data_IF_658350036004
#
_entry.id   IF_658350036004
#
_cell.length_a   1.000
_cell.length_b   1.000
_cell.length_c   1.000
_cell.angle_alpha   90.00
_cell.angle_beta   90.00
_cell.angle_gamma   90.00
#
_symmetry.space_group_name_H-M   'P 1'
#
loop_
_entity.id
_entity.type
_entity.pdbx_description
1 polymer ?
#
# COMPACT_ATOMS: atom_id res chain seq x y z
N UNK A 1 -17.75 -15.68 7.99
CA UNK A 1 -18.23 -14.27 7.50
C UNK A 1 -17.64 -13.26 7.79
N UNK A 2 -16.15 -12.91 7.36
CA UNK A 2 -15.46 -11.67 8.03
C UNK A 2 -16.01 -10.92 7.11
N UNK A 3 -17.06 -9.34 7.89
CA UNK A 3 -17.05 -8.16 7.09
C UNK A 3 -15.97 -7.69 6.60
N UNK A 4 -15.65 -7.56 5.83
CA UNK A 4 -15.01 -6.58 4.85
C UNK A 4 -15.11 -5.34 5.56
N UNK A 5 -14.26 -4.27 6.33
CA UNK A 5 -14.41 -3.38 6.49
C UNK A 5 -13.79 -2.82 4.91
N UNK A 6 -14.70 -2.63 3.73
CA UNK A 6 -14.64 -1.84 2.52
C UNK A 6 -14.06 -0.41 3.33
N UNK A 7 -13.00 -0.31 2.30
CA UNK A 7 -12.06 0.68 3.04
C UNK A 7 -13.14 2.50 2.35
N UNK A 8 -13.28 2.70 3.16
CA UNK A 8 -14.15 3.82 2.67
C UNK A 8 -13.67 4.79 1.24
N UNK A 9 -14.96 4.75 0.95
CA UNK A 9 -14.84 5.81 -0.83
C UNK A 9 -13.94 6.49 -0.55
N UNK A 10 -12.56 6.47 -0.42
CA UNK A 10 -11.60 7.47 -0.57
C UNK A 10 -11.56 8.02 -1.78
N UNK A 11 -11.86 7.94 -2.77
CA UNK A 11 -11.04 7.49 -4.25
C UNK A 11 -11.32 9.52 -4.84
N UNK A 12 -12.10 9.91 -4.09
CA UNK A 12 -12.35 11.35 -4.90
C UNK A 12 -12.39 12.77 -4.08
N UNK A 13 -12.08 12.49 -2.56
CA UNK A 13 -12.38 13.55 -1.63
C UNK A 13 -11.36 13.48 -0.75
N UNK A 14 -10.37 12.86 -0.64
CA UNK A 14 -9.24 12.80 0.03
C UNK A 14 -7.84 13.31 -0.43
N UNK A 15 -6.84 14.00 0.30
CA UNK A 15 -5.33 14.61 -0.59
C UNK A 15 -4.81 12.90 -0.93
N UNK A 16 -3.91 13.16 -2.35
CA UNK A 16 -3.26 11.95 -2.50
C UNK A 16 -1.85 12.19 -2.13
N UNK A 17 -0.75 11.55 -2.06
CA UNK A 17 0.09 11.48 -1.18
C UNK A 17 1.21 10.18 -1.95
N UNK A 18 2.03 10.48 -2.57
CA UNK A 18 2.66 9.24 -3.33
C UNK A 18 3.78 9.29 -2.47
N UNK A 19 4.13 7.96 -2.37
CA UNK A 19 5.54 7.52 -1.58
C UNK A 19 6.44 6.51 -2.57
N UNK A 20 7.55 6.82 -2.75
CA UNK A 20 8.60 5.60 -3.36
C UNK A 20 9.45 4.71 -1.93
N UNK A 21 9.68 3.78 -2.59
CA UNK A 21 10.67 2.72 -2.05
C UNK A 21 12.29 3.51 -2.30
N UNK A 22 12.92 3.67 -1.19
CA UNK A 22 14.34 3.80 -1.63
C UNK A 22 15.16 3.08 -2.66
N UNK A 23 15.88 3.49 -3.26
CA UNK A 23 16.61 3.25 -4.10
C UNK A 23 17.61 1.84 -3.81
N UNK A 24 17.05 0.43 -3.88
CA UNK A 24 17.22 -1.23 -3.52
C UNK A 24 16.67 -2.10 -3.80
N UNK A 25 15.33 -1.83 -4.36
CA UNK A 25 14.41 -2.88 -4.76
C UNK A 25 14.00 -3.83 -4.04
N UNK A 26 14.32 -3.89 -2.34
CA UNK A 26 14.21 -4.74 -1.76
C UNK A 26 12.74 -3.87 -0.52
N UNK A 27 11.90 -5.16 -0.81
CA UNK A 27 10.70 -4.37 0.44
C UNK A 27 11.81 -5.29 2.15
N UNK A 28 12.02 -4.51 2.82
CA UNK A 28 12.61 -5.40 3.72
C UNK A 28 12.55 -3.99 5.17
N UNK A 29 12.98 -4.30 6.50
CA UNK A 29 13.18 -3.75 7.58
C UNK A 29 13.46 -1.53 7.00
N UNK A 30 14.18 -1.86 6.58
CA UNK A 30 15.27 -0.93 6.21
C UNK A 30 14.50 0.03 5.11
N UNK A 31 13.80 -0.54 4.23
CA UNK A 31 12.34 -0.12 3.16
C UNK A 31 11.86 0.51 4.24
N UNK A 32 10.90 -0.55 5.08
CA UNK A 32 10.13 0.32 6.06
C UNK A 32 10.30 1.28 6.84
N UNK A 33 11.78 1.35 7.06
CA UNK A 33 12.00 2.10 8.28
C UNK A 33 11.78 3.35 7.89
N UNK A 34 12.49 3.40 6.02
CA UNK A 34 12.29 4.75 5.60
C UNK A 34 10.90 5.32 5.01
N UNK A 35 10.13 4.28 5.35
CA UNK A 35 8.58 4.68 4.73
C UNK A 35 7.83 5.03 5.80
N UNK A 36 8.50 4.75 7.52
CA UNK A 36 7.45 5.19 8.42
C UNK A 36 7.09 6.97 8.08
N UNK A 37 8.38 7.78 8.17
CA UNK A 37 8.64 9.01 8.33
C UNK A 37 7.55 9.51 7.25
N UNK A 38 7.74 9.49 6.21
CA UNK A 38 6.65 10.06 4.86
C UNK A 38 5.28 9.29 5.08
N UNK A 39 4.80 8.26 5.15
CA UNK A 39 3.76 7.68 5.96
C UNK A 39 2.79 8.74 6.94
N UNK A 40 3.82 8.98 8.38
CA UNK A 40 3.27 9.47 9.02
C UNK A 40 2.79 10.71 9.09
N UNK A 41 3.69 11.30 8.18
CA UNK A 41 3.17 12.98 7.97
C UNK A 41 2.79 13.18 6.84
N UNK A 42 2.08 12.00 6.07
CA UNK A 42 1.14 11.98 5.21
C UNK A 42 -0.31 12.09 6.10
N UNK A 43 -0.16 11.36 6.88
CA UNK A 43 -1.58 10.92 7.90
C UNK A 43 -1.88 11.65 9.26
N UNK A 44 -1.09 13.21 9.24
CA UNK A 44 -0.74 13.75 10.30
C UNK A 44 -2.11 15.00 10.95
N UNK A 45 -2.57 15.08 9.23
CA UNK A 45 -3.57 16.05 9.20
C UNK A 45 -4.88 15.40 9.01
N UNK A 46 -5.02 14.31 9.28
CA UNK A 46 -6.65 13.67 8.68
C UNK A 46 -6.50 12.15 7.76
N UNK A 47 -7.47 11.75 7.30
CA UNK A 47 -8.09 11.24 6.23
C UNK A 47 -7.09 11.48 5.39
N UNK A 48 -5.72 10.17 4.62
CA UNK A 48 -5.21 11.21 3.26
C UNK A 48 -5.23 9.32 2.71
N UNK A 49 -4.85 9.23 0.92
CA UNK A 49 -4.99 7.94 0.60
C UNK A 49 -3.24 7.79 0.09
N UNK A 50 -2.28 6.86 0.55
CA UNK A 50 -1.17 7.31 0.47
C UNK A 50 -0.95 6.23 -1.11
N UNK A 51 -0.45 6.41 -1.61
CA UNK A 51 -0.18 5.66 -2.70
C UNK A 51 1.47 5.32 -3.17
N UNK A 52 1.89 3.85 -2.90
CA UNK A 52 3.03 3.20 -2.93
C UNK A 52 3.37 2.68 -4.40
N UNK A 53 4.19 3.28 -4.85
CA UNK A 53 4.90 2.48 -5.90
C UNK A 53 5.32 1.25 -5.34
N UNK A 54 5.44 0.15 -5.99
CA UNK A 54 6.70 -0.95 -6.08
C UNK A 54 6.69 -1.36 -7.32
N UNK A 55 7.21 -1.18 -8.23
CA UNK A 55 7.38 -1.33 -9.55
C UNK A 55 8.86 -1.50 -9.31
N UNK A 56 9.50 -1.10 -8.82
CA UNK A 56 10.85 -1.49 -8.79
C UNK A 56 11.52 -2.48 -7.48
N UNK A 57 10.11 -3.02 -6.79
CA UNK A 57 10.63 -4.21 -6.01
C UNK A 57 10.42 -5.39 -6.47
N UNK A 58 11.96 -6.46 -6.06
CA UNK A 58 12.53 -7.87 -6.78
C UNK A 58 13.01 -8.39 -5.76
N UNK A 59 12.70 -7.77 -4.46
CA UNK A 59 12.91 -8.48 -3.13
C UNK A 59 11.70 -8.58 -1.87
N UNK A 60 11.37 -9.31 -1.17
CA UNK A 60 10.69 -9.49 -0.22
C UNK A 60 11.40 -9.86 0.79
N UNK A 61 10.80 -9.24 2.35
CA UNK A 61 11.13 -10.52 3.83
C UNK A 61 10.62 -10.01 4.74
N UNK A 62 10.50 -10.72 5.61
CA UNK A 62 9.27 -11.40 6.63
C UNK A 62 8.98 -10.00 7.13
N UNK A 63 9.99 -9.29 7.68
CA UNK A 63 10.18 -7.92 8.03
C UNK A 63 9.13 -6.98 7.62
N UNK A 64 9.54 -6.41 5.93
CA UNK A 64 9.12 -5.71 5.08
C UNK A 64 7.75 -6.09 4.77
N UNK A 65 7.36 -7.17 5.12
CA UNK A 65 5.63 -7.66 5.21
C UNK A 65 4.96 -7.00 6.46
N UNK A 66 5.64 -7.49 7.52
CA UNK A 66 5.23 -7.33 8.47
C UNK A 66 5.03 -5.41 8.75
N UNK A 67 6.09 -4.81 8.34
CA UNK A 67 6.19 -3.89 8.18
C UNK A 67 5.49 -3.01 7.74
N UNK A 68 5.03 -3.50 6.20
CA UNK A 68 3.65 -2.30 5.49
C UNK A 68 2.60 -2.87 6.13
N UNK A 69 2.19 -4.29 6.54
CA UNK A 69 0.91 -4.05 7.09
C UNK A 69 0.84 -3.31 7.98
N UNK A 70 1.80 -2.50 9.03
CA UNK A 70 1.88 -1.91 9.75
C UNK A 70 1.70 -0.30 9.38
N UNK A 71 2.25 0.09 8.31
CA UNK A 71 2.34 0.97 7.36
C UNK A 71 0.53 1.07 7.38
N UNK A 72 -0.08 0.64 6.80
CA UNK A 72 -1.57 0.27 6.22
C UNK A 72 -2.31 0.41 7.55
N UNK A 73 -1.89 0.08 8.55
CA UNK A 73 -2.93 0.06 9.38
C UNK A 73 -2.22 1.43 10.33
N UNK A 74 -1.54 1.99 10.34
CA UNK A 74 -1.42 3.47 10.37
C UNK A 74 -2.21 4.51 9.46
N UNK A 75 -2.24 4.14 8.82
CA UNK A 75 -3.44 4.79 7.42
C UNK A 75 -4.85 4.62 7.64
N UNK A 76 -5.09 3.39 7.83
CA UNK A 76 -6.03 3.40 7.93
C UNK A 76 -6.82 3.71 9.25
N UNK A 77 -5.67 3.78 10.64
CA UNK A 77 -6.55 4.15 11.70
C UNK A 77 -6.69 5.92 11.85
N UNK A 78 -6.33 5.96 10.92
CA UNK A 78 -6.63 7.85 10.77
C UNK A 78 -7.64 7.92 10.02
N UNK A 79 -8.28 7.14 9.25
CA UNK A 79 -9.50 7.27 8.64
C UNK A 79 -8.84 7.44 6.83
N UNK A 80 -7.49 7.12 6.85
CA UNK A 80 -7.42 6.90 5.24
C UNK A 80 -6.98 5.69 5.03
N UNK A 81 -5.71 5.68 3.52
CA UNK A 81 -5.96 3.98 3.14
C UNK A 81 -4.43 3.87 2.51
N UNK A 82 -3.54 2.77 2.52
CA UNK A 82 -2.66 2.97 1.93
C UNK A 82 -2.94 1.93 1.01
N UNK A 83 -2.26 2.21 -0.52
CA UNK A 83 -2.44 1.35 -1.49
C UNK A 83 -0.99 1.25 -2.43
N UNK A 84 -0.95 0.00 -2.61
CA UNK A 84 0.42 -0.43 -3.78
C UNK A 84 0.14 -0.47 -5.23
N UNK A 85 1.14 0.08 -5.79
CA UNK A 85 0.44 -0.10 -7.50
C UNK A 85 2.26 0.12 -8.25
N UNK A 86 1.69 -0.87 -9.29
CA UNK A 86 2.69 -1.36 -10.23
C UNK A 86 3.19 -2.78 -10.12
N UNK A 87 4.17 -2.91 -10.88
CA UNK A 87 4.15 -4.71 -11.27
C UNK A 87 5.45 -5.33 -10.43
N UNK A 88 4.96 -5.75 -9.59
CA UNK A 88 6.34 -6.80 -8.62
C UNK A 88 6.37 -8.08 -8.64
N UNK A 89 6.65 -8.86 -9.19
CA UNK A 89 6.74 -10.20 -9.08
C UNK A 89 6.78 -10.84 -8.06
N UNK A 90 8.14 -10.43 -7.22
CA UNK A 90 8.34 -10.85 -5.73
C UNK A 90 7.20 -10.02 -4.69
N UNK A 91 6.80 -8.69 -5.06
CA UNK A 91 5.61 -9.00 -3.98
C UNK A 91 4.18 -9.52 -4.29
N UNK A 92 4.24 -10.08 -5.51
CA UNK A 92 3.06 -10.58 -5.81
C UNK A 92 3.08 -12.35 -5.17
N UNK A 93 4.14 -12.65 -5.85
CA UNK A 93 4.20 -13.77 -5.09
C UNK A 93 4.40 -14.14 -3.58
N UNK A 94 4.64 -12.74 -2.47
CA UNK A 94 4.64 -13.22 -0.88
C UNK A 94 3.23 -12.95 -0.83
N UNK A 95 2.12 -12.12 -1.64
CA UNK A 95 0.92 -12.17 -1.53
C UNK A 95 0.11 -13.49 -1.50
N UNK A 96 0.43 -14.18 -2.96
CA UNK A 96 -0.14 -15.41 -2.76
C UNK A 96 0.42 -16.29 -1.63
N UNK A 97 1.96 -16.46 -1.43
CA UNK A 97 2.35 -17.21 -0.03
C UNK A 97 1.93 -17.08 1.11
N UNK A 98 1.52 -15.83 1.44
CA UNK A 98 0.85 -15.15 2.38
C UNK A 98 -0.89 -14.91 2.63
N UNK A 99 -1.45 -15.09 1.56
CA UNK A 99 -2.92 -14.96 1.39
C UNK A 99 -3.25 -13.23 1.65
N UNK A 100 -2.26 -12.66 1.64
CA UNK A 100 -2.60 -10.99 1.76
C UNK A 100 -3.55 -10.46 0.80
N UNK A 101 -3.78 -11.25 -0.03
CA UNK A 101 -4.86 -10.26 -0.65
C UNK A 101 -6.32 -10.03 -0.22
N UNK A 102 -6.23 -10.76 0.90
CA UNK A 102 -7.76 -10.61 1.78
C UNK A 102 -7.38 -9.45 2.49
N UNK A 103 -6.35 -8.92 2.88
CA UNK A 103 -5.93 -7.76 3.65
C UNK A 103 -5.36 -6.09 2.62
N UNK A 104 -5.11 -6.36 1.54
CA UNK A 104 -4.73 -5.35 0.86
C UNK A 104 -4.42 -5.73 -0.93
N UNK A 105 -4.46 -4.89 -1.92
CA UNK A 105 -4.01 -5.05 -3.26
C UNK A 105 -3.09 -4.20 -4.00
N UNK A 106 -2.37 -5.38 -4.74
CA UNK A 106 -1.51 -4.84 -5.77
C UNK A 106 -2.38 -4.26 -6.99
N UNK A 107 -2.56 -2.94 -7.01
CA UNK A 107 -3.13 -2.07 -8.20
C UNK A 107 -2.47 -1.95 -9.73
N UNK A 108 -2.41 -2.49 -10.68
CA UNK A 108 -2.10 -2.63 -11.75
C UNK A 108 -1.22 -1.01 -12.56
N UNK A 109 -1.85 0.27 -11.99
CA UNK A 109 -1.28 1.56 -11.91
C UNK A 109 -1.74 2.18 -10.66
N UNK A 110 -0.99 4.07 -11.29
CA UNK A 110 -1.08 4.93 -10.13
C UNK A 110 -2.63 5.14 -10.14
N UNK A 111 -3.33 5.24 -11.69
CA UNK A 111 -4.47 5.75 -11.81
C UNK A 111 -5.77 4.79 -11.28
N UNK A 112 -5.88 3.52 -11.22
CA UNK A 112 -6.23 2.26 -10.74
C UNK A 112 -5.99 2.03 -9.45
N UNK A 113 -5.23 2.56 -8.57
CA UNK A 113 -4.80 2.30 -6.86
C UNK A 113 -5.83 3.83 -6.72
N UNK A 114 -5.62 5.32 -7.40
CA UNK A 114 -6.13 6.16 -6.68
C UNK A 114 -7.97 6.14 -6.97
N UNK A 115 -8.47 5.29 -7.37
CA UNK A 115 -9.81 5.18 -8.21
C UNK A 115 -10.33 5.70 -9.57
N UNK A 116 -9.46 6.10 -9.79
CA UNK A 116 -10.30 7.01 -11.51
C UNK A 116 -10.18 5.88 -12.43
N UNK A 117 -9.80 4.67 -12.31
CA UNK A 117 -9.96 3.54 -12.70
C UNK A 117 -10.90 2.39 -12.20
N UNK A 118 -12.21 2.10 -12.78
CA UNK A 118 -12.82 0.95 -12.57
C UNK A 118 -12.23 -0.59 -12.10
N UNK A 119 -11.84 -1.05 -10.53
CA UNK A 119 -10.83 -2.38 -11.18
C UNK A 119 -12.04 -3.33 -11.90
N UNK A 120 -11.23 -3.67 -12.93
CA UNK A 120 -10.96 -4.86 -14.15
C UNK A 120 -11.41 -6.07 -13.13
N UNK A 121 -12.75 -6.44 -12.98
CA UNK A 121 -13.08 -7.71 -12.31
C UNK A 121 -12.33 -8.86 -12.97
N UNK A 122 -11.71 -9.75 -12.70
CA UNK A 122 -10.98 -10.97 -13.01
C UNK A 122 -12.13 -12.04 -12.89
#
# INVERSE_FOLDING_TARGET
>A
MASFVSAPDLTLTHPVTNVDLPSGGRLDAAAVLSLRAPVASAVADGPVLVLLDVSGVDGVSPSGVAGLLDLLRVARSRGGDLRLHGASAALQHAFTMLGLDAVTRIYGGHDEARGLLAPRAS
#
